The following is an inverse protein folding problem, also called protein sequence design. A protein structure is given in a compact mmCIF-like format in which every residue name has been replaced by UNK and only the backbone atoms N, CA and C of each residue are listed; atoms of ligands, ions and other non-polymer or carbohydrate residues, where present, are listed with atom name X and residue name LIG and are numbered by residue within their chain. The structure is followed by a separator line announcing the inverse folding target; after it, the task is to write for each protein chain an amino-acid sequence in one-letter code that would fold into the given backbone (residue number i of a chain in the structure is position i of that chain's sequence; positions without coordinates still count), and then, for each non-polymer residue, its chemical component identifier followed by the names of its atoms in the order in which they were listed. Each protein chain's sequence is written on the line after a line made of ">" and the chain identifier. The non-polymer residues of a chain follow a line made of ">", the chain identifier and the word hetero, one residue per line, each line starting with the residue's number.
data_IF_380630436716
#
_entry.id   IF_380630436716
#
_cell.length_a   1.000
_cell.length_b   1.000
_cell.length_c   1.000
_cell.angle_alpha   90.00
_cell.angle_beta   90.00
_cell.angle_gamma   90.00
#
_symmetry.space_group_name_H-M   'P 1'
#
loop_
_entity.id
_entity.type
_entity.pdbx_description
1 polymer ?
#
# COMPACT_ATOMS: atom_id res chain seq x y z
N UNK A 1 -1.50 -14.03 8.94
CA UNK A 1 -1.01 -12.80 8.31
C UNK A 1 0.39 -12.98 8.88
N UNK A 2 1.16 -11.93 7.90
CA UNK A 2 2.62 -11.45 8.08
C UNK A 2 2.78 -10.27 7.77
N UNK A 3 3.48 -9.21 8.53
CA UNK A 3 3.99 -7.74 7.56
C UNK A 3 5.57 -8.03 7.54
N UNK A 4 6.44 -7.66 6.32
CA UNK A 4 7.63 -6.96 6.24
C UNK A 4 7.50 -5.66 6.07
N UNK A 5 8.59 -4.66 6.80
CA UNK A 5 9.15 -3.77 6.55
C UNK A 5 10.72 -3.58 5.56
N UNK A 6 10.14 -3.26 4.78
CA UNK A 6 11.43 -2.70 3.98
C UNK A 6 11.96 -1.15 4.11
N UNK A 7 13.35 -0.95 4.50
CA UNK A 7 13.97 0.11 4.61
C UNK A 7 15.45 0.01 3.68
N UNK A 8 15.35 1.82 3.17
CA UNK A 8 16.21 1.75 2.52
C UNK A 8 17.36 2.41 3.66
N UNK A 9 18.24 1.47 3.52
CA UNK A 9 19.61 1.11 3.92
C UNK A 9 20.64 2.57 3.87
N UNK A 10 20.92 3.84 3.00
CA UNK A 10 21.26 4.95 3.44
C UNK A 10 20.94 5.75 3.84
N UNK A 11 19.52 5.86 3.60
CA UNK A 11 18.55 6.95 4.07
C UNK A 11 18.27 6.59 6.01
N UNK A 12 18.05 5.24 6.22
CA UNK A 12 17.46 4.43 7.34
C UNK A 12 16.07 5.15 7.39
N UNK A 13 15.45 4.71 6.20
CA UNK A 13 13.89 5.26 6.00
C UNK A 13 13.27 4.06 5.61
N UNK A 14 12.02 4.03 6.26
CA UNK A 14 10.69 3.18 5.01
C UNK A 14 10.53 3.08 4.05
N UNK A 15 10.88 2.05 3.13
CA UNK A 15 10.63 2.10 1.41
C UNK A 15 9.34 1.86 1.38
N UNK A 16 8.75 0.39 1.98
CA UNK A 16 7.59 0.07 1.78
C UNK A 16 6.97 -0.87 3.43
N UNK A 17 5.68 -1.31 3.50
CA UNK A 17 5.36 -2.57 4.26
C UNK A 17 4.70 -3.23 3.15
N UNK A 18 4.98 -4.43 3.45
CA UNK A 18 4.59 -5.90 2.82
C UNK A 18 3.58 -6.20 3.36
N UNK A 19 2.34 -6.79 3.64
CA UNK A 19 1.15 -7.62 4.22
C UNK A 19 0.93 -8.51 2.89
N UNK A 20 1.32 -10.14 4.05
CA UNK A 20 0.46 -11.21 3.61
C UNK A 20 -0.44 -11.66 4.20
N UNK A 21 -1.73 -12.27 3.62
CA UNK A 21 -2.58 -12.96 4.03
C UNK A 21 -2.61 -14.16 3.07
N UNK A 22 -3.98 -15.83 3.74
CA UNK A 22 -4.29 -16.39 2.74
C UNK A 22 -4.97 -16.51 1.45
N UNK A 23 -5.33 -15.06 1.34
CA UNK A 23 -6.01 -14.29 0.15
C UNK A 23 -5.39 -13.51 -1.06
N UNK A 24 -4.26 -13.22 -0.15
CA UNK A 24 -3.50 -12.21 -1.62
C UNK A 24 -2.23 -10.96 -0.42
N UNK A 25 -2.21 -10.17 -1.15
CA UNK A 25 -0.82 -9.21 -0.65
C UNK A 25 -0.79 -8.42 -0.35
N UNK A 26 -0.29 -7.32 0.32
CA UNK A 26 0.25 -5.95 -0.59
C UNK A 26 1.16 -5.27 -0.36
N UNK A 27 1.60 -4.55 -1.13
CA UNK A 27 2.77 -3.37 -0.38
C UNK A 27 2.34 -2.02 -0.52
N UNK A 28 2.65 -1.44 0.83
CA UNK A 28 2.19 0.07 0.76
C UNK A 28 3.66 1.13 0.74
N UNK A 29 3.97 1.84 0.45
CA UNK A 29 4.93 3.04 0.75
C UNK A 29 4.07 4.30 1.75
N UNK A 30 5.12 4.77 2.39
CA UNK A 30 5.07 5.59 3.42
C UNK A 30 3.94 7.17 2.71
N UNK A 31 4.35 7.19 1.80
CA UNK A 31 3.57 8.18 0.66
C UNK A 31 1.94 7.47 0.11
N UNK A 32 1.44 6.29 0.91
CA UNK A 32 0.21 5.70 0.38
C UNK A 32 -0.17 5.81 -0.79
N UNK A 33 1.19 4.84 -1.68
CA UNK A 33 1.11 4.17 -2.83
C UNK A 33 0.77 2.69 -2.77
N UNK A 34 0.43 2.22 -3.68
CA UNK A 34 0.13 0.68 -3.11
C UNK A 34 0.18 -0.03 -4.15
N UNK A 35 0.88 -1.43 -4.28
CA UNK A 35 0.31 -2.87 -5.48
C UNK A 35 -0.42 -3.75 -4.34
N UNK A 36 -1.53 -4.51 -4.79
CA UNK A 36 -2.09 -5.90 -4.11
C UNK A 36 -2.09 -6.73 -5.41
N UNK A 37 -2.24 -8.04 -5.07
CA UNK A 37 -2.80 -8.65 -5.46
C UNK A 37 -3.73 -9.95 -4.78
N UNK A 38 -4.95 -10.51 -5.21
CA UNK A 38 -5.74 -11.41 -4.65
C UNK A 38 -6.48 -10.74 -3.61
N UNK A 39 -7.22 -10.71 -2.78
CA UNK A 39 -7.87 -10.30 -2.31
C UNK A 39 -7.75 -9.99 -0.64
N UNK A 40 -7.62 -8.57 -0.42
CA UNK A 40 -6.96 -7.86 0.74
C UNK A 40 -7.58 -7.20 1.24
N UNK A 41 -9.58 -6.71 1.17
CA UNK A 41 -10.21 -6.34 1.91
C UNK A 41 -10.34 -6.16 2.83
N UNK A 42 -10.35 -7.34 3.67
CA UNK A 42 -10.77 -7.73 4.72
C UNK A 42 -9.78 -6.93 6.02
N UNK A 43 -8.12 -6.63 5.40
CA UNK A 43 -7.54 -6.36 5.90
C UNK A 43 -6.63 -4.77 5.96
N UNK A 44 -7.02 -4.24 4.67
CA UNK A 44 -6.25 -3.47 3.73
C UNK A 44 -7.43 -2.29 3.01
N UNK A 45 -7.35 -1.28 3.89
CA UNK A 45 -8.19 -0.10 3.37
C UNK A 45 -8.32 1.17 3.51
N UNK A 46 -8.32 2.55 3.00
CA UNK A 46 -8.09 3.91 3.13
C UNK A 46 -8.75 4.41 3.92
N UNK A 47 -8.60 5.70 4.76
CA UNK A 47 -10.04 6.20 5.67
C UNK A 47 -9.49 7.83 5.48
N UNK A 48 -10.48 8.43 5.04
CA UNK A 48 -10.06 9.93 5.11
C UNK A 48 -11.30 10.32 6.11
N UNK A 49 -11.25 10.67 7.25
CA UNK A 49 -11.51 10.80 8.20
C UNK A 49 -12.38 9.62 9.34
N UNK A 50 -13.49 9.77 8.71
CA UNK A 50 -14.06 8.76 9.86
C UNK A 50 -15.04 7.62 8.82
N UNK A 51 -14.24 8.04 7.64
CA UNK A 51 -15.39 7.09 6.11
C UNK A 51 -13.81 5.78 5.88
N UNK A 52 -14.07 4.77 5.81
CA UNK A 52 -13.53 3.89 4.90
C UNK A 52 -13.92 3.20 3.50
N UNK A 53 -12.92 3.48 3.29
CA UNK A 53 -12.90 3.68 1.45
C UNK A 53 -11.88 2.38 0.82
N UNK A 54 -12.81 1.52 -0.55
CA UNK A 54 -11.88 0.36 -0.50
C UNK A 54 -10.56 0.73 -1.57
N UNK A 55 -9.74 0.14 -1.90
CA UNK A 55 -7.98 0.80 -2.38
C UNK A 55 -8.11 1.99 -3.51
N UNK A 56 -9.20 1.29 -4.45
CA UNK A 56 -9.39 1.69 -6.14
C UNK A 56 -10.35 2.67 -6.01
N UNK A 57 -11.24 3.13 -4.77
CA UNK A 57 -12.24 3.47 -4.92
C UNK A 57 -11.95 5.43 -4.99
N UNK A 58 -10.54 5.55 -4.38
CA UNK A 58 -10.09 7.25 -4.72
C UNK A 58 -9.57 7.37 -5.60
N UNK A 59 -8.76 6.46 -5.97
CA UNK A 59 -8.04 6.30 -7.39
C UNK A 59 -8.22 8.29 -8.14
N UNK A 60 -9.64 8.24 -8.04
CA UNK A 60 -10.23 9.05 -9.24
C UNK A 60 -9.69 10.85 -8.56
N UNK A 61 -9.96 10.42 -7.66
CA UNK A 61 -10.15 11.48 -6.44
C UNK A 61 -8.34 12.20 -6.06
N UNK A 62 -7.65 11.53 -5.82
CA UNK A 62 -6.44 10.93 -4.99
C UNK A 62 -5.29 10.55 -5.36
N UNK A 63 -4.72 11.40 -6.28
CA UNK A 63 -3.83 11.23 -6.92
C UNK A 63 -1.93 10.90 -6.23
N UNK A 64 -2.40 10.98 -4.90
CA UNK A 64 -1.17 10.40 -4.18
C UNK A 64 -1.55 9.71 -3.54
N UNK A 65 -2.50 8.72 -3.03
CA UNK A 65 -2.87 7.86 -3.07
C UNK A 65 -3.55 6.75 -4.05
N UNK A 66 -2.75 6.43 -4.67
CA UNK A 66 -2.95 5.65 -6.19
C UNK A 66 -1.84 4.17 -6.25
N UNK A 67 -2.87 3.21 -7.31
CA UNK A 67 -2.31 2.05 -7.51
C UNK A 67 -0.59 2.63 -7.92
N UNK A 68 0.53 1.97 -7.57
CA UNK A 68 1.79 2.49 -8.03
C UNK A 68 1.69 1.48 -9.73
N UNK A 69 2.53 1.80 -10.49
CA UNK A 69 2.45 0.90 -11.86
C UNK A 69 3.41 -0.22 -11.46
N UNK A 70 3.76 -1.40 -12.33
CA UNK A 70 4.27 -2.18 -12.30
C UNK A 70 5.62 -2.41 -12.12
N UNK A 71 6.52 -1.33 -12.45
CA UNK A 71 7.56 -1.39 -12.28
C UNK A 71 7.38 0.32 -11.69
N UNK A 72 8.30 0.01 -10.20
CA UNK A 72 8.44 1.50 -9.44
C UNK A 72 9.52 1.52 -9.43
N UNK A 73 10.74 2.69 -8.91
CA UNK A 73 11.88 2.98 -8.08
C UNK A 73 11.32 3.38 -6.74
N UNK A 74 12.11 3.14 -5.43
CA UNK A 74 12.91 3.65 -4.67
C UNK A 74 13.08 4.73 -4.90
N UNK A 75 12.71 6.11 -4.58
CA UNK A 75 12.87 7.69 -4.63
C UNK A 75 14.23 7.91 -4.10
#
# INVERSE_FOLDING_TARGET
>A
SGTLDLFDVEEGRLAASLMGTGRGWAVITPEGGYKTSGDVSDVLWQRIGLCRFELDELDPWLPQSRRLPPRWRLG
#
